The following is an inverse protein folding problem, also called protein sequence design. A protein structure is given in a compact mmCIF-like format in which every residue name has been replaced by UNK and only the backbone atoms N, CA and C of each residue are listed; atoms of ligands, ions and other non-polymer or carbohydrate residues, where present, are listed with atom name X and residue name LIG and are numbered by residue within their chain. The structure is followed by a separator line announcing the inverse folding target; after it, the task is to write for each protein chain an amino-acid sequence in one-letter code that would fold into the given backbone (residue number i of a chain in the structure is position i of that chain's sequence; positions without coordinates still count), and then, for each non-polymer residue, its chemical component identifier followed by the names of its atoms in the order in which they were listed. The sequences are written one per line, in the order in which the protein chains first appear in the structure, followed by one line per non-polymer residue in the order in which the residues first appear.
data_IF_568219920701
#
_entry.id   IF_568219920701
#
_cell.length_a   1.000
_cell.length_b   1.000
_cell.length_c   1.000
_cell.angle_alpha   90.00
_cell.angle_beta   90.00
_cell.angle_gamma   90.00
#
_symmetry.space_group_name_H-M   'P 1'
#
loop_
_entity.id
_entity.type
_entity.pdbx_description
1 polymer ?
#
# COMPACT_ATOMS: atom_id res chain seq x y z
N UNK A 1 9.62 -17.54 -1.26
CA UNK A 1 8.33 -17.86 -0.23
C UNK A 1 7.23 -17.28 -0.78
N UNK A 2 6.34 -17.99 -1.39
CA UNK A 2 5.22 -17.79 -2.02
C UNK A 2 4.27 -16.83 -0.68
N UNK A 3 3.90 -15.53 -0.28
CA UNK A 3 2.71 -15.18 0.56
C UNK A 3 1.27 -15.10 -0.39
N UNK A 4 0.60 -15.87 0.33
CA UNK A 4 -0.76 -15.38 -0.45
C UNK A 4 -1.79 -15.79 1.35
N UNK A 5 -2.33 -14.27 0.84
CA UNK A 5 -3.13 -13.85 2.29
C UNK A 5 -4.48 -14.17 1.78
N UNK A 6 -5.79 -15.45 1.86
CA UNK A 6 -7.00 -15.05 2.04
C UNK A 6 -7.63 -14.75 2.52
N UNK A 7 -8.77 -13.54 2.18
CA UNK A 7 -9.76 -13.59 2.67
C UNK A 7 -10.85 -13.36 2.25
N UNK A 8 -12.37 -13.25 3.39
CA UNK A 8 -13.46 -13.60 2.64
C UNK A 8 -13.76 -12.93 1.22
N UNK A 9 -13.20 -11.60 0.89
CA UNK A 9 -13.78 -10.97 -0.53
C UNK A 9 -12.64 -10.64 -1.15
N UNK A 10 -11.51 -10.57 -0.59
CA UNK A 10 -10.27 -10.44 -1.54
C UNK A 10 -9.00 -11.56 -1.14
N UNK A 11 -7.75 -10.98 -2.32
CA UNK A 11 -6.97 -12.14 -2.12
C UNK A 11 -5.79 -10.95 -1.99
N UNK A 12 -5.04 -11.45 -1.23
CA UNK A 12 -3.74 -10.24 -1.05
C UNK A 12 -2.59 -11.21 -1.49
N UNK A 13 -1.57 -10.75 -2.16
CA UNK A 13 -0.58 -11.26 -2.43
C UNK A 13 0.59 -10.75 -2.96
N UNK A 14 1.91 -10.85 -3.30
CA UNK A 14 2.70 -10.26 -4.08
C UNK A 14 2.33 -10.29 -5.61
N UNK A 15 3.00 -9.40 -6.22
CA UNK A 15 2.83 -9.48 -7.94
C UNK A 15 4.07 -10.65 -8.41
N UNK A 16 3.13 -10.95 -9.64
CA UNK A 16 4.27 -11.84 -10.35
C UNK A 16 3.54 -10.85 -12.30
N UNK A 17 5.30 -11.51 -12.37
CA UNK A 17 5.73 -11.12 -13.67
C UNK A 17 4.30 -10.97 -14.29
N UNK A 18 3.14 -11.98 -14.92
CA UNK A 18 1.97 -11.91 -15.13
C UNK A 18 0.92 -10.92 -14.81
N UNK A 19 1.33 -10.43 -13.68
CA UNK A 19 0.17 -9.29 -13.42
C UNK A 19 0.52 -7.73 -13.72
N UNK A 20 1.19 -7.92 -14.62
CA UNK A 20 1.86 -6.24 -15.01
C UNK A 20 0.46 -5.74 -16.06
N UNK A 21 -0.51 -6.46 -16.35
CA UNK A 21 -1.35 -5.62 -16.84
C UNK A 21 -2.47 -5.15 -16.18
N UNK A 22 -2.41 -6.12 -15.50
CA UNK A 22 -3.60 -5.94 -14.56
C UNK A 22 -3.33 -4.75 -13.80
N UNK A 23 -1.82 -4.14 -13.16
CA UNK A 23 -1.48 -3.26 -12.58
C UNK A 23 -1.64 -2.04 -13.25
N UNK A 24 -1.63 -1.97 -14.59
CA UNK A 24 -1.39 -1.49 -15.57
C UNK A 24 -3.04 -0.64 -15.52
N UNK A 25 -4.03 -1.67 -16.03
CA UNK A 25 -5.33 -1.63 -15.94
C UNK A 25 -5.53 -0.64 -14.44
N UNK A 26 -5.18 -0.76 -13.32
CA UNK A 26 -5.41 -0.24 -11.73
C UNK A 26 -4.85 1.07 -12.29
N UNK A 27 -3.52 1.58 -12.63
CA UNK A 27 -3.05 2.43 -12.46
C UNK A 27 -3.69 3.50 -13.95
N UNK A 28 -4.26 3.46 -15.20
CA UNK A 28 -4.81 3.91 -15.53
C UNK A 28 -6.20 4.26 -15.40
N UNK A 29 -7.24 3.19 -14.79
CA UNK A 29 -8.26 3.43 -14.16
C UNK A 29 -8.83 4.36 -13.18
N UNK A 30 -7.44 4.24 -12.61
CA UNK A 30 -7.75 5.50 -11.15
C UNK A 30 -6.25 6.37 -11.59
N UNK A 31 -6.28 7.05 -12.17
CA UNK A 31 -4.67 8.17 -12.62
C UNK A 31 -5.30 9.33 -12.33
N UNK A 32 -6.98 9.81 -12.82
CA UNK A 32 -7.64 11.20 -11.79
C UNK A 32 -7.51 11.09 -10.33
N UNK A 33 -8.60 9.63 -9.69
CA UNK A 33 -8.51 9.49 -8.69
C UNK A 33 -7.58 9.31 -7.60
N UNK A 34 -6.50 9.32 -8.27
CA UNK A 34 -5.16 9.10 -7.00
C UNK A 34 -4.34 9.89 -7.27
N UNK A 35 -4.15 10.75 -8.14
CA UNK A 35 -3.45 11.94 -8.43
C UNK A 35 -3.12 12.84 -7.24
N UNK A 36 -4.47 13.33 -6.69
CA UNK A 36 -4.26 14.14 -5.69
C UNK A 36 -2.99 13.80 -4.18
N UNK A 37 -3.26 12.44 -4.46
CA UNK A 37 -2.96 11.25 -2.91
C UNK A 37 -1.56 11.00 -3.53
N UNK A 38 -1.19 11.15 -4.30
CA UNK A 38 -0.18 10.28 -4.86
C UNK A 38 1.27 11.57 -5.18
N UNK A 39 2.32 11.54 -5.53
CA UNK A 39 3.63 12.00 -5.99
C UNK A 39 3.15 12.84 -7.18
N UNK A 40 3.85 13.28 -7.90
CA UNK A 40 3.38 13.62 -9.23
C UNK A 40 4.39 12.53 -10.31
N UNK A 41 3.72 11.55 -11.03
CA UNK A 41 3.94 10.69 -11.76
C UNK A 41 4.28 11.01 -13.58
N UNK A 42 5.25 11.00 -13.71
CA UNK A 42 5.61 10.84 -15.16
C UNK A 42 4.68 9.74 -15.69
N UNK A 43 4.50 10.71 -17.55
CA UNK A 43 3.91 9.55 -18.32
C UNK A 43 4.21 8.05 -18.68
N UNK A 44 5.21 7.71 -18.31
CA UNK A 44 5.96 6.92 -18.16
C UNK A 44 5.47 5.62 -17.07
N UNK A 45 4.82 6.02 -15.77
CA UNK A 45 4.34 5.56 -15.02
C UNK A 45 3.29 4.83 -14.90
N UNK A 46 2.34 5.25 -16.20
CA UNK A 46 1.06 4.93 -16.92
C UNK A 46 1.19 4.08 -17.91
N UNK A 47 2.46 2.88 -18.42
CA UNK A 47 2.93 2.13 -19.50
C UNK A 47 3.03 1.06 -18.55
N UNK A 48 2.08 -0.31 -20.04
CA UNK A 48 2.40 -1.34 -19.48
C UNK A 48 4.39 -1.99 -19.03
N UNK A 49 5.13 -1.40 -19.85
CA UNK A 49 6.78 -1.64 -20.01
C UNK A 49 6.96 -1.13 -18.09
N UNK A 50 6.97 0.35 -17.89
CA UNK A 50 6.86 0.24 -16.32
C UNK A 50 6.46 -0.64 -15.53
N UNK A 51 5.02 -0.71 -15.75
CA UNK A 51 4.49 -1.85 -14.85
C UNK A 51 5.17 -2.64 -14.45
N UNK A 52 5.75 -3.29 -15.76
CA UNK A 52 6.17 -4.67 -15.31
C UNK A 52 7.71 -4.58 -14.54
N UNK A 53 8.20 -3.53 -14.98
CA UNK A 53 9.19 -2.81 -14.30
C UNK A 53 9.05 -2.79 -12.76
N UNK A 54 7.89 -1.92 -12.46
CA UNK A 54 7.71 -2.11 -11.19
C UNK A 54 7.90 -3.30 -10.37
N UNK A 55 7.36 -4.42 -11.43
CA UNK A 55 7.10 -5.79 -10.57
C UNK A 55 8.50 -6.63 -10.36
N UNK A 56 9.11 -5.78 -11.08
CA UNK A 56 10.45 -6.57 -10.85
C UNK A 56 11.27 -5.92 -9.46
N UNK A 57 11.34 -4.75 -9.83
CA UNK A 57 11.83 -3.70 -8.35
C UNK A 57 11.19 -4.47 -6.95
N UNK A 58 9.65 -4.62 -7.42
CA UNK A 58 9.31 -5.10 -6.05
C UNK A 58 9.75 -6.64 -5.79
N UNK A 59 9.83 -7.85 -6.42
CA UNK A 59 10.60 -8.48 -6.13
C UNK A 59 11.66 -8.64 -5.96
N UNK A 60 12.72 -7.72 -6.12
CA UNK A 60 13.98 -7.25 -5.26
C UNK A 60 14.19 -6.93 -4.08
N UNK A 61 13.19 -5.82 -4.08
CA UNK A 61 12.85 -5.79 -2.61
C UNK A 61 12.27 -6.47 -1.38
N UNK A 62 11.36 -7.74 -1.98
CA UNK A 62 11.14 -8.62 -1.20
C UNK A 62 12.19 -9.30 -1.04
N UNK A 63 13.29 -9.60 -1.55
CA UNK A 63 14.07 -10.79 -1.92
C UNK A 63 15.22 -9.88 -1.11
N UNK A 64 15.60 -8.70 -1.09
CA UNK A 64 16.56 -7.91 0.06
C UNK A 64 15.49 -7.72 1.22
N UNK A 65 14.75 -8.14 1.52
CA UNK A 65 13.57 -7.58 2.86
C UNK A 65 13.81 -6.01 2.76
N UNK A 66 13.81 -5.58 2.03
CA UNK A 66 13.38 -3.80 2.31
C UNK A 66 12.16 -3.49 2.20
N UNK A 67 10.92 -4.43 1.84
CA UNK A 67 9.59 -3.86 1.97
C UNK A 67 8.83 -4.99 1.15
N UNK A 68 7.58 -5.42 1.51
CA UNK A 68 6.66 -5.96 1.11
C UNK A 68 5.37 -5.81 0.42
N UNK A 69 5.44 -5.17 -1.21
CA UNK A 69 4.66 -4.48 -2.10
C UNK A 69 3.44 -6.03 -2.30
N UNK A 70 2.58 -5.93 -1.88
CA UNK A 70 0.99 -6.84 -2.24
C UNK A 70 0.31 -5.87 -3.69
N UNK A 71 -0.48 -6.68 -4.43
CA UNK A 71 -1.75 -6.62 -4.66
C UNK A 71 -2.83 -6.67 -4.26
N UNK A 72 -4.15 -6.68 -3.28
CA UNK A 72 -4.86 -6.66 -3.50
C UNK A 72 -6.05 -7.42 -4.39
N UNK A 73 -6.24 -7.96 -4.36
CA UNK A 73 -7.54 -8.90 -5.97
C UNK A 73 -8.47 -9.02 -5.41
N UNK A 74 -9.37 -9.52 -7.02
CA UNK A 74 -10.43 -10.25 -6.37
C UNK A 74 -10.48 -11.44 -6.13
N UNK A 75 -11.37 -12.19 -5.76
CA UNK A 75 -11.32 -13.92 -4.93
C UNK A 75 -11.10 -14.29 -6.22
N UNK A 76 -11.06 -14.32 -7.79
CA UNK A 76 -10.76 -14.91 -8.81
C UNK A 76 -9.53 -14.04 -9.44
N UNK A 77 -8.27 -13.24 -8.81
CA UNK A 77 -7.73 -12.72 -9.38
C UNK A 77 -8.22 -12.10 -10.97
N UNK A 78 -8.90 -11.56 -10.68
CA UNK A 78 -8.94 -11.05 -12.28
C UNK A 78 -8.69 -9.64 -12.68
N UNK A 79 -8.90 -8.84 -11.36
CA UNK A 79 -8.63 -7.76 -11.00
C UNK A 79 -7.75 -6.91 -10.01
N UNK A 80 -7.15 -5.98 -9.99
CA UNK A 80 -6.37 -5.15 -8.93
C UNK A 80 -7.56 -4.28 -8.06
N UNK A 81 -8.07 -4.78 -6.57
CA UNK A 81 -8.84 -3.67 -6.55
C UNK A 81 -7.96 -2.81 -5.82
N UNK A 82 -7.14 -2.99 -5.19
CA UNK A 82 -5.86 -1.66 -4.29
C UNK A 82 -4.36 -2.71 -4.11
N UNK A 83 -3.97 -1.84 -4.10
CA UNK A 83 -2.23 -2.04 -3.73
C UNK A 83 -2.03 -1.59 -2.36
N UNK A 84 -1.06 -2.10 -1.63
CA UNK A 84 -0.66 -1.91 -0.54
C UNK A 84 0.79 -2.51 -0.19
N UNK A 85 1.85 -1.61 0.45
CA UNK A 85 3.59 -1.95 0.73
C UNK A 85 3.63 -2.04 2.02
N UNK A 86 4.63 -2.60 2.52
CA UNK A 86 5.33 -2.72 3.86
C UNK A 86 6.39 -1.95 3.33
N UNK A 87 6.67 -0.72 3.30
CA UNK A 87 7.90 -0.27 2.72
C UNK A 87 9.26 -0.11 3.66
N UNK A 88 10.35 0.06 3.59
CA UNK A 88 11.51 0.61 4.30
C UNK A 88 11.34 0.10 5.36
N UNK A 89 11.31 -1.59 5.22
CA UNK A 89 11.72 -2.57 6.48
C UNK A 89 13.08 -2.20 7.19
N UNK A 90 13.17 -1.73 8.45
CA UNK A 90 14.04 -1.42 9.25
C UNK A 90 14.67 -2.87 10.44
N UNK A 91 15.71 -3.41 10.09
CA UNK A 91 15.20 -4.82 11.43
C UNK A 91 15.93 -4.10 12.17
N UNK A 92 16.72 -4.69 12.98
CA UNK A 92 18.03 -4.79 14.50
C UNK A 92 16.44 -4.13 15.63
N UNK A 93 17.22 -2.84 16.24
CA UNK A 93 16.25 -2.63 17.25
C UNK A 93 15.08 -2.06 17.43
N UNK A 94 14.85 -2.08 15.68
CA UNK A 94 13.79 -0.97 15.12
C UNK A 94 12.65 -1.79 14.98
N UNK A 95 12.61 -2.65 14.12
CA UNK A 95 11.94 -3.69 13.85
C UNK A 95 10.40 -2.98 13.08
N UNK A 96 10.39 -2.15 12.30
CA UNK A 96 9.44 -1.47 11.44
C UNK A 96 9.39 -1.47 10.21
N UNK A 97 8.23 -0.59 9.80
CA UNK A 97 7.77 -0.20 8.35
C UNK A 97 7.02 0.66 8.13
N UNK A 98 6.50 0.93 7.13
CA UNK A 98 6.00 2.23 6.56
C UNK A 98 5.16 1.31 5.89
N UNK A 99 3.44 1.70 6.00
CA UNK A 99 2.62 1.25 5.04
C UNK A 99 2.08 2.13 4.73
N UNK A 100 2.10 1.96 3.41
CA UNK A 100 1.05 2.72 1.94
C UNK A 100 -0.10 2.05 1.55
N UNK A 101 -0.77 2.79 0.93
CA UNK A 101 -1.97 1.57 0.22
C UNK A 101 -2.79 2.72 -0.46
N UNK A 102 -3.59 2.38 -1.65
CA UNK A 102 -4.30 3.01 -2.54
C UNK A 102 -5.27 1.48 -2.61
N UNK A 103 -6.62 2.23 -2.73
CA UNK A 103 -7.75 1.62 -3.51
C UNK A 103 -8.39 2.19 -4.85
N UNK A 104 -8.73 1.11 -5.77
CA UNK A 104 -9.29 2.20 -6.80
C UNK A 104 -10.59 2.47 -6.72
N UNK A 105 -11.28 3.56 -7.08
CA UNK A 105 -12.14 4.61 -7.15
C UNK A 105 -13.62 3.28 -6.57
N UNK A 106 -13.98 2.54 -7.82
CA UNK A 106 -15.22 2.34 -7.79
C UNK A 106 -14.97 0.84 -6.46
N UNK A 107 -13.92 0.39 -6.01
CA UNK A 107 -14.39 -0.56 -4.53
C UNK A 107 -13.94 0.36 -3.25
N UNK A 108 -13.96 1.70 -3.19
CA UNK A 108 -14.19 2.27 -1.87
C UNK A 108 -14.76 2.63 -1.39
N UNK A 109 -15.20 2.64 0.21
CA UNK A 109 -16.40 2.22 0.89
C UNK A 109 -17.20 1.32 1.25
N UNK A 110 -16.38 -0.13 0.97
CA UNK A 110 -16.74 -1.50 0.98
C UNK A 110 -16.37 -2.14 2.19
N UNK A 111 -15.26 -1.08 2.20
CA UNK A 111 -14.60 -2.53 3.63
C UNK A 111 -13.64 -2.88 3.20
N UNK A 112 -13.45 -3.21 2.09
CA UNK A 112 -12.11 -4.47 0.91
C UNK A 112 -10.85 -4.05 1.18
N UNK A 113 -10.52 -2.80 1.26
CA UNK A 113 -8.87 -2.46 1.80
C UNK A 113 -8.37 -2.18 3.29
N UNK A 114 -10.06 -2.37 4.15
CA UNK A 114 -9.59 -2.59 5.51
C UNK A 114 -9.68 -3.97 5.79
N UNK A 115 -10.20 -5.34 5.33
CA UNK A 115 -10.07 -6.68 5.46
C UNK A 115 -8.65 -7.11 4.75
N UNK A 116 -7.93 -6.90 4.01
CA UNK A 116 -6.84 -7.11 3.39
C UNK A 116 -5.56 -6.36 3.78
N UNK A 117 -5.69 -5.32 4.60
CA UNK A 117 -4.58 -4.25 5.49
C UNK A 117 -4.76 -5.26 6.86
N UNK A 118 -5.91 -5.78 7.45
CA UNK A 118 -6.04 -6.26 8.75
C UNK A 118 -5.14 -7.74 8.39
N UNK A 119 -5.06 -8.27 7.29
CA UNK A 119 -4.35 -9.52 6.73
C UNK A 119 -2.74 -9.55 6.81
N UNK A 120 -3.16 -8.46 6.07
CA UNK A 120 -1.22 -7.43 5.89
C UNK A 120 -0.55 -7.56 7.42
N UNK A 121 -1.35 -6.97 7.88
CA UNK A 121 -0.78 -6.30 9.55
C UNK A 121 -0.73 -7.79 10.26
N UNK A 122 -1.52 -8.75 10.21
CA UNK A 122 -1.35 -9.88 11.11
C UNK A 122 -0.03 -10.77 10.62
N UNK A 123 0.03 -10.73 9.25
CA UNK A 123 1.32 -11.44 8.14
C UNK A 123 2.96 -10.42 8.88
N UNK A 124 2.73 -9.02 9.69
CA UNK A 124 3.66 -7.72 9.13
C UNK A 124 4.23 -8.65 10.99
N UNK A 125 3.42 -8.81 11.72
CA UNK A 125 3.27 -8.65 13.35
C UNK A 125 3.92 -10.27 13.34
N UNK A 126 3.05 -11.14 12.80
CA UNK A 126 3.42 -12.53 12.92
C UNK A 126 4.77 -13.32 12.44
N UNK A 127 4.31 -13.84 11.06
CA UNK A 127 5.29 -14.43 9.97
C UNK A 127 6.45 -13.41 9.73
N UNK A 128 6.48 -12.35 9.31
CA UNK A 128 7.18 -11.09 9.07
C UNK A 128 8.37 -10.73 10.01
N UNK A 129 7.87 -10.97 11.68
CA UNK A 129 8.72 -10.72 12.95
C UNK A 129 8.22 -9.15 12.96
N UNK A 130 7.70 -8.32 12.51
CA UNK A 130 8.18 -6.67 12.77
C UNK A 130 6.69 -6.55 14.32
N UNK A 131 7.82 -5.18 15.17
CA UNK A 131 7.38 -4.36 16.10
C UNK A 131 6.50 -3.58 15.98
N UNK A 132 6.80 -2.94 14.98
CA UNK A 132 6.01 -1.62 14.44
C UNK A 132 5.98 -1.29 13.10
N UNK A 133 4.22 -0.85 12.54
CA UNK A 133 4.19 -0.41 11.34
C UNK A 133 3.77 1.17 11.43
N UNK A 134 4.11 1.74 11.40
CA UNK A 134 3.97 3.61 11.06
C UNK A 134 3.46 3.74 9.38
N UNK A 135 2.22 4.58 9.64
CA UNK A 135 1.11 4.99 8.68
C UNK A 135 1.08 6.42 8.54
N UNK A 136 1.48 7.20 7.47
CA UNK A 136 0.85 8.83 7.69
C UNK A 136 0.04 8.90 6.36
N UNK A 137 -0.46 10.07 7.16
CA UNK A 137 -1.59 10.40 6.12
C UNK A 137 -1.63 11.85 6.07
N UNK A 138 -2.41 12.59 4.54
CA UNK A 138 -2.67 14.63 4.98
C UNK A 138 -3.71 14.30 5.41
N UNK A 139 -3.96 15.26 6.30
CA UNK A 139 -5.01 15.74 7.66
C UNK A 139 -6.23 16.05 6.29
N UNK A 140 -6.09 16.26 5.27
CA UNK A 140 -7.35 16.17 4.37
C UNK A 140 -7.47 15.01 4.42
N UNK A 141 -7.05 13.91 3.82
CA UNK A 141 -7.19 12.31 3.93
C UNK A 141 -8.57 11.75 4.69
N UNK A 142 -9.23 12.23 5.53
CA UNK A 142 -10.21 11.71 6.30
C UNK A 142 -10.52 10.40 6.70
N UNK A 143 -10.53 10.11 4.64
CA UNK A 143 -10.60 8.40 4.38
C UNK A 143 -9.72 7.47 5.33
N UNK A 144 -8.73 7.84 5.16
CA UNK A 144 -7.51 6.94 5.04
C UNK A 144 -7.55 7.50 6.57
N UNK A 145 -7.14 8.44 7.12
CA UNK A 145 -7.46 8.04 9.01
C UNK A 145 -8.55 7.97 9.78
N UNK A 146 -9.51 7.32 9.25
CA UNK A 146 -10.79 6.76 9.63
C UNK A 146 -10.49 5.51 9.51
N UNK A 147 -10.14 4.69 8.47
CA UNK A 147 -9.32 3.45 8.02
C UNK A 147 -8.48 3.35 9.19
N UNK A 148 -7.08 4.44 9.24
CA UNK A 148 -5.93 3.70 9.97
C UNK A 148 -6.51 3.56 11.65
N UNK A 149 -7.87 4.63 12.41
CA UNK A 149 -8.03 4.49 13.00
C UNK A 149 -8.74 3.16 13.61
N UNK A 150 -9.94 2.47 12.53
CA UNK A 150 -10.52 1.18 12.54
C UNK A 150 -9.57 -0.08 12.78
N UNK A 151 -8.21 0.35 12.21
CA UNK A 151 -7.10 -0.82 12.10
C UNK A 151 -6.31 -0.33 13.51
N UNK A 152 -6.85 0.32 14.64
CA UNK A 152 -5.91 0.04 15.72
C UNK A 152 -4.70 0.87 15.47
N UNK A 153 -4.16 2.29 14.70
CA UNK A 153 -3.73 2.99 14.58
C UNK A 153 -4.02 3.98 15.75
N UNK A 154 -2.40 4.16 16.28
CA UNK A 154 -2.68 5.27 17.13
C UNK A 154 -2.28 6.79 16.69
N UNK A 155 -2.79 7.70 17.23
CA UNK A 155 -2.10 9.10 16.55
C UNK A 155 -0.63 9.14 17.28
N UNK A 156 0.26 8.90 16.71
CA UNK A 156 1.66 9.70 17.14
C UNK A 156 2.15 11.28 17.37
N UNK A 157 1.97 11.66 16.09
CA UNK A 157 2.26 13.27 15.66
C UNK A 157 1.70 13.85 14.74
N UNK A 158 2.43 15.20 14.24
CA UNK A 158 2.66 15.52 13.14
C UNK A 158 3.41 16.52 12.60
N UNK A 159 3.50 15.98 11.13
CA UNK A 159 4.52 16.21 10.64
C UNK A 159 4.15 17.50 9.44
N UNK A 160 4.84 18.59 9.62
CA UNK A 160 4.88 19.97 8.95
C UNK A 160 5.76 19.60 7.62
N UNK A 161 5.15 20.15 6.11
CA UNK A 161 5.69 20.01 5.25
C UNK A 161 6.76 18.50 4.91
N UNK A 162 5.91 17.44 5.23
CA UNK A 162 6.71 16.11 5.32
C UNK A 162 7.34 15.57 3.97
N UNK A 163 6.32 15.01 2.91
CA UNK A 163 6.10 14.68 1.52
C UNK A 163 5.82 15.74 0.62
N UNK A 164 6.33 15.39 -0.32
CA UNK A 164 5.66 16.07 -1.51
C UNK A 164 4.69 15.46 -2.56
N UNK A 165 3.45 16.22 -2.16
CA UNK A 165 2.27 15.36 -2.55
C UNK A 165 1.40 16.21 -4.06
N UNK A 166 1.62 15.39 -5.18
CA UNK A 166 0.29 16.57 -6.32
C UNK A 166 1.65 17.75 -6.50
N UNK A 167 2.98 17.79 -6.15
CA UNK A 167 3.68 18.92 -6.22
C UNK A 167 3.74 19.41 -5.00
N UNK A 168 2.90 19.83 -4.48
CA UNK A 168 2.95 20.55 -2.98
C UNK A 168 2.84 19.76 -1.80
N UNK A 169 4.17 20.66 -0.75
CA UNK A 169 4.82 19.57 0.55
C UNK A 169 3.62 19.88 1.13
N UNK A 170 3.26 19.20 1.48
CA UNK A 170 2.13 18.26 2.51
C UNK A 170 2.64 18.21 4.01
N UNK A 171 1.64 18.72 4.65
CA UNK A 171 1.57 18.21 6.29
C UNK A 171 0.72 16.48 6.24
N UNK A 172 1.62 15.59 7.33
CA UNK A 172 0.94 14.75 7.46
C UNK A 172 0.73 14.16 9.21
N UNK A 173 -0.34 13.49 9.20
CA UNK A 173 -0.25 13.17 10.67
C UNK A 173 0.02 11.30 10.56
N UNK A 174 1.37 11.46 11.36
CA UNK A 174 1.82 10.35 11.75
C UNK A 174 0.97 9.41 12.63
N UNK A 175 0.63 7.88 11.60
CA UNK A 175 0.18 6.83 12.79
C UNK A 175 0.54 5.88 13.34
N UNK A 176 0.41 4.98 14.26
CA UNK A 176 1.52 3.78 14.82
C UNK A 176 0.74 2.23 15.08
N UNK A 177 0.88 1.94 14.80
CA UNK A 177 0.19 0.00 15.32
C UNK A 177 1.43 -0.71 15.49
N UNK A 178 1.55 -1.84 16.65
CA UNK A 178 1.58 -2.42 17.38
C UNK A 178 1.33 -3.83 17.57
#
# INVERSE_FOLDING_TARGET
MSVRLATPRTLVRPAGEADATALWQFRMENRQHLAPWEPLREERYYTQGHCAQTIADWRESIRLDRGYPFLVLDPGEREVIGTFNLANVVRGVFQACHLGYAVAQRWQGQGLMREALESGLDWAFGPLGLHRVMANYMPRNERSGKLLERLGFEREGYAKRYLCIAGVWEDLIAGLQR
#
